data_IF_990608449485
#
_entry.id   IF_990608449485
#
_cell.length_a   1.000
_cell.length_b   1.000
_cell.length_c   1.000
_cell.angle_alpha   90.00
_cell.angle_beta   90.00
_cell.angle_gamma   90.00
#
_symmetry.space_group_name_H-M   'P 1'
#
loop_
_entity.id
_entity.type
_entity.pdbx_description
1 polymer ?
#
# COMPACT_ATOMS: atom_id res chain seq x y z
N UNK A 1 13.99 1.38 11.14
CA UNK A 1 13.70 0.09 11.81
C UNK A 1 12.80 -0.70 11.03
N UNK A 2 11.90 -2.02 10.80
CA UNK A 2 11.26 -2.38 10.53
C UNK A 2 10.06 -2.67 11.15
N UNK A 3 9.20 -2.10 10.64
CA UNK A 3 7.50 -2.20 11.73
C UNK A 3 6.56 -3.07 10.61
N UNK A 4 5.91 -3.76 11.62
CA UNK A 4 4.47 -4.47 11.45
C UNK A 4 3.39 -3.81 11.49
N UNK A 5 2.58 -3.66 10.34
CA UNK A 5 0.80 -3.73 11.30
C UNK A 5 -0.03 -5.03 10.25
N UNK A 6 -1.53 -4.59 10.91
CA UNK A 6 -2.01 -5.72 10.29
C UNK A 6 -2.73 -5.95 8.98
N UNK A 7 -2.97 -5.83 7.98
CA UNK A 7 -3.50 -5.95 7.02
C UNK A 7 -4.37 -4.95 7.20
N UNK A 8 -5.66 -4.56 7.58
CA UNK A 8 -6.67 -3.48 7.55
C UNK A 8 -6.54 -2.29 8.32
N UNK A 9 -5.18 -2.61 8.80
CA UNK A 9 -4.56 -0.83 9.62
C UNK A 9 -4.11 -0.18 8.24
N UNK A 10 -3.39 -0.93 7.16
CA UNK A 10 -2.46 -0.61 6.35
C UNK A 10 -3.25 0.09 5.44
N UNK A 11 -4.83 -0.99 4.73
CA UNK A 11 -5.12 -0.76 3.56
C UNK A 11 -6.44 0.27 3.86
N UNK A 12 -6.79 0.30 5.35
CA UNK A 12 -7.82 1.50 5.94
C UNK A 12 -7.01 2.99 5.55
N UNK A 13 -5.74 2.93 5.76
CA UNK A 13 -4.61 4.20 5.60
C UNK A 13 -4.44 4.34 4.26
N UNK A 14 -4.00 3.37 3.62
CA UNK A 14 -3.22 3.63 2.07
C UNK A 14 -4.72 4.17 1.27
N UNK A 15 -5.92 3.45 1.61
CA UNK A 15 -7.30 4.26 0.92
C UNK A 15 -7.34 5.78 1.37
N UNK A 16 -6.85 6.72 2.01
CA UNK A 16 -6.99 7.68 2.37
C UNK A 16 -5.50 8.41 2.04
N UNK A 17 -4.68 7.45 1.36
CA UNK A 17 -3.49 8.04 0.85
C UNK A 17 -2.65 6.90 -0.80
N UNK A 18 -3.73 7.09 -1.44
CA UNK A 18 -3.82 6.31 -2.76
C UNK A 18 -2.97 7.27 -3.72
N UNK A 19 -3.13 8.67 -3.85
CA UNK A 19 -2.33 9.40 -4.52
C UNK A 19 -0.82 9.54 -3.76
N UNK A 20 -0.38 8.72 -2.97
CA UNK A 20 1.15 9.03 -2.67
C UNK A 20 1.84 7.75 -2.75
N UNK A 21 0.78 6.81 -3.54
CA UNK A 21 1.47 4.98 -3.98
C UNK A 21 2.52 5.55 -5.30
N UNK A 22 3.64 5.40 -4.91
CA UNK A 22 4.91 5.38 -6.25
C UNK A 22 4.82 4.43 -6.91
N UNK A 23 4.75 2.78 -6.54
CA UNK A 23 4.65 1.73 -6.91
C UNK A 23 4.06 1.28 -6.46
N UNK A 24 3.24 0.25 -6.85
CA UNK A 24 2.61 -0.97 -6.77
C UNK A 24 2.65 -2.39 -7.21
N UNK A 25 2.52 -3.57 -6.79
CA UNK A 25 2.85 -4.72 -7.65
C UNK A 25 2.72 -6.04 -6.40
N UNK A 26 3.01 -6.89 -7.41
CA UNK A 26 3.40 -8.02 -7.13
C UNK A 26 5.24 -8.41 -7.53
N UNK A 27 5.47 -9.78 -6.72
CA UNK A 27 7.11 -9.86 -6.81
C UNK A 27 7.31 -10.10 -8.69
N UNK A 28 6.52 -10.18 -9.34
CA UNK A 28 6.66 -10.38 -10.74
C UNK A 28 6.53 -9.23 -11.53
N UNK A 29 5.25 -8.36 -11.13
CA UNK A 29 4.67 -7.15 -12.02
C UNK A 29 4.43 -5.73 -11.34
N UNK A 30 4.95 -4.77 -11.43
CA UNK A 30 5.39 -3.69 -10.80
C UNK A 30 4.20 -2.60 -11.66
N UNK A 31 3.34 -1.92 -11.31
CA UNK A 31 2.49 -0.86 -11.58
C UNK A 31 3.42 0.47 -11.11
N UNK A 32 3.81 1.14 -12.27
CA UNK A 32 4.24 2.71 -11.85
C UNK A 32 4.13 4.11 -11.91
N UNK A 33 3.81 4.46 -10.76
CA UNK A 33 3.20 6.11 -10.72
C UNK A 33 3.77 6.78 -12.07
N UNK A 34 2.93 7.63 -12.80
CA UNK A 34 3.45 8.50 -13.76
C UNK A 34 2.10 10.19 -13.52
N UNK A 35 2.52 11.34 -13.99
CA UNK A 35 2.20 12.73 -13.65
C UNK A 35 0.54 12.66 -14.22
N UNK A 36 0.35 11.27 -15.62
CA UNK A 36 -1.09 11.98 -15.59
C UNK A 36 -1.96 10.34 -15.49
N UNK A 37 -1.13 9.48 -14.10
CA UNK A 37 -1.99 8.54 -14.07
C UNK A 37 -2.44 8.67 -12.95
N UNK A 38 -3.53 7.87 -11.91
CA UNK A 38 -4.56 7.99 -11.24
C UNK A 38 -4.31 6.71 -10.40
N UNK A 39 -4.54 6.60 -9.40
CA UNK A 39 -4.42 5.63 -8.52
C UNK A 39 -5.94 5.50 -7.79
N UNK A 40 -6.71 4.16 -7.85
CA UNK A 40 -8.04 4.04 -7.31
C UNK A 40 -7.92 2.48 -6.68
N UNK A 41 -8.54 2.95 -5.43
CA UNK A 41 -8.45 1.43 -4.47
C UNK A 41 -9.94 1.54 -4.63
N UNK A 42 -10.50 0.17 -5.09
CA UNK A 42 -11.94 -0.13 -5.61
C UNK A 42 -12.08 -1.61 -3.66
N UNK A 43 -13.18 -1.70 -3.51
CA UNK A 43 -13.94 -3.11 -3.34
C UNK A 43 -14.63 -3.60 -4.03
N UNK A 44 -14.05 -4.66 -4.66
CA UNK A 44 -15.13 -5.49 -5.35
C UNK A 44 -16.30 -6.44 -5.08
N UNK A 45 -15.80 -6.94 -3.62
CA UNK A 45 -16.70 -7.61 -3.15
C UNK A 45 -16.21 -7.68 -1.59
N UNK A 46 -16.63 -8.79 -0.93
CA UNK A 46 -16.20 -9.22 1.13
C UNK A 46 -14.79 -9.53 0.89
N UNK A 47 -14.19 -10.38 -0.08
CA UNK A 47 -12.92 -11.10 -1.10
C UNK A 47 -11.80 -10.67 -1.22
N UNK A 48 -12.41 -9.53 -2.46
CA UNK A 48 -11.25 -9.13 -3.37
C UNK A 48 -11.13 -7.52 -3.15
N UNK A 49 -10.10 -7.05 -3.08
CA UNK A 49 -9.90 -5.26 -3.35
C UNK A 49 -9.18 -5.44 -4.66
N UNK A 50 -8.95 -4.05 -4.79
CA UNK A 50 -8.31 -3.95 -6.51
C UNK A 50 -8.03 -2.32 -6.25
N UNK A 51 -6.54 -2.33 -6.68
CA UNK A 51 -5.61 -1.64 -6.88
C UNK A 51 -5.25 -1.07 -8.52
N UNK A 52 -6.44 -0.25 -9.17
CA UNK A 52 -6.04 0.13 -10.83
C UNK A 52 -5.25 1.80 -10.58
N UNK A 53 -4.14 1.26 -11.84
CA UNK A 53 -3.67 2.43 -12.24
C UNK A 53 -4.42 2.88 -13.59
N UNK A 54 -5.38 4.34 -13.55
CA UNK A 54 -5.76 4.93 -15.29
C UNK A 54 -4.71 5.95 -15.55
N UNK A 55 -5.22 6.23 -17.00
CA UNK A 55 -5.13 7.51 -17.63
C UNK A 55 -5.90 8.08 -18.15
N UNK A 56 -6.42 9.29 -17.44
CA UNK A 56 -7.74 9.40 -17.38
C UNK A 56 -9.09 8.65 -17.83
N UNK A 57 -9.51 8.33 -18.41
CA UNK A 57 -10.68 6.99 -18.50
C UNK A 57 -9.87 5.76 -18.98
N UNK A 58 -8.36 5.37 -19.33
CA UNK A 58 -7.87 4.62 -19.81
C UNK A 58 -7.25 3.39 -18.73
N UNK A 59 -7.94 2.57 -18.66
CA UNK A 59 -6.99 1.23 -17.68
C UNK A 59 -5.69 1.23 -18.06
N UNK A 60 -4.86 1.40 -17.07
CA UNK A 60 -3.56 1.11 -17.76
C UNK A 60 -3.45 -0.36 -16.76
N UNK A 61 -3.55 -0.74 -15.81
CA UNK A 61 -3.27 -1.90 -15.10
C UNK A 61 -3.88 -2.34 -13.85
N UNK A 62 -4.38 -3.31 -13.45
CA UNK A 62 -5.09 -3.07 -12.24
C UNK A 62 -4.55 -4.21 -11.40
N UNK A 63 -4.79 -4.33 -10.09
CA UNK A 63 -4.10 -5.34 -9.37
C UNK A 63 -5.12 -6.04 -8.36
N UNK A 64 -5.58 -7.33 -8.29
CA UNK A 64 -5.83 -8.04 -7.22
C UNK A 64 -5.56 -8.20 -5.97
N UNK A 65 -6.12 -7.73 -4.86
CA UNK A 65 -5.24 -7.91 -3.60
C UNK A 65 -6.27 -8.83 -2.88
N UNK A 66 -6.16 -9.79 -2.27
CA UNK A 66 -6.73 -10.96 -1.30
C UNK A 66 -6.55 -10.55 0.16
N UNK A 67 -7.33 -9.85 1.14
CA UNK A 67 -7.00 -10.05 1.95
C UNK A 67 -6.79 -11.19 3.16
N UNK A 68 -7.53 -11.56 2.96
CA UNK A 68 -7.72 -13.24 3.58
C UNK A 68 -6.37 -13.76 3.39
N UNK A 69 -5.46 -14.09 2.41
CA UNK A 69 -4.17 -14.40 2.27
C UNK A 69 -3.18 -13.72 3.19
N UNK A 70 -3.17 -12.48 3.07
CA UNK A 70 -2.35 -11.35 3.93
C UNK A 70 -2.01 -11.87 5.69
N UNK A 71 -1.07 -12.53 6.29
CA UNK A 71 -0.42 -12.70 7.59
C UNK A 71 -0.45 -11.05 8.34
N UNK A 72 0.46 -10.24 7.40
CA UNK A 72 0.46 -9.11 8.26
C UNK A 72 1.45 -7.98 6.71
N UNK A 73 1.61 -6.66 7.00
CA UNK A 73 2.59 -5.88 6.33
C UNK A 73 3.86 -5.07 7.44
N UNK A 74 4.91 -5.71 6.08
CA UNK A 74 6.19 -5.61 6.62
C UNK A 74 5.86 -3.63 6.39
N UNK A 75 7.03 -3.00 6.83
CA UNK A 75 7.31 -1.04 6.91
C UNK A 75 8.41 -0.92 7.29
N UNK A 76 8.90 -0.52 5.82
CA UNK A 76 10.70 -0.40 5.94
C UNK A 76 10.85 1.09 5.02
N UNK A 77 12.13 1.57 5.48
CA UNK A 77 12.49 2.63 4.50
C UNK A 77 12.76 2.08 3.08
N UNK A 78 12.53 2.81 2.03
CA UNK A 78 13.26 2.14 0.88
C UNK A 78 14.35 2.20 0.61
N UNK A 79 15.04 1.80 -0.77
CA UNK A 79 16.06 2.29 -1.11
C UNK A 79 16.14 3.82 -1.68
N UNK A 80 15.12 4.74 -1.60
CA UNK A 80 14.96 6.01 -2.21
C UNK A 80 14.32 6.74 -0.95
N UNK A 81 15.42 7.77 -0.83
CA UNK A 81 15.21 8.44 0.46
C UNK A 81 13.98 9.23 0.12
N UNK A 82 13.16 9.38 1.42
CA UNK A 82 11.71 9.77 1.85
C UNK A 82 10.58 8.46 1.36
N UNK A 83 10.96 7.96 0.94
CA UNK A 83 9.76 6.66 0.00
C UNK A 83 10.35 5.71 0.83
N UNK A 84 8.74 4.65 1.61
CA UNK A 84 8.57 3.77 2.00
C UNK A 84 8.05 2.83 1.78
N UNK A 85 8.43 1.69 1.63
CA UNK A 85 8.36 0.06 1.44
C UNK A 85 7.47 -0.43 2.20
N UNK A 86 6.33 -0.93 1.45
CA UNK A 86 4.93 -1.75 2.35
C UNK A 86 4.86 -2.97 1.87
N UNK A 87 5.34 -4.52 2.16
CA UNK A 87 5.24 -5.42 1.95
C UNK A 87 4.17 -6.23 2.31
N UNK A 88 2.94 -6.96 1.83
CA UNK A 88 2.08 -7.75 2.30
C UNK A 88 2.21 -9.25 2.19
N UNK A 89 2.62 -9.21 3.33
CA UNK A 89 3.44 -10.87 3.42
C UNK A 89 2.70 -12.42 4.21
N UNK A 90 2.51 -13.35 2.85
CA UNK A 90 1.57 -14.61 3.39
C UNK A 90 2.94 -15.41 3.89
N UNK A 91 2.39 -15.81 4.67
CA UNK A 91 2.76 -17.14 5.39
C UNK A 91 1.87 -18.22 5.61
N UNK A 92 3.11 -19.45 5.58
CA UNK A 92 2.65 -20.64 5.25
C UNK A 92 3.51 -21.83 6.23
N UNK A 93 2.88 -22.72 6.53
CA UNK A 93 4.38 -23.47 7.50
C UNK A 93 5.67 -23.19 7.07
N UNK A 94 5.71 -23.74 5.46
CA UNK A 94 7.44 -23.34 5.12
C UNK A 94 8.08 -22.61 4.72
N UNK A 95 7.31 -21.44 4.51
CA UNK A 95 7.86 -20.08 3.96
C UNK A 95 6.78 -18.87 4.21
N UNK A 96 7.62 -17.56 4.52
CA UNK A 96 7.28 -16.32 4.03
C UNK A 96 7.37 -15.69 2.95
N UNK A 97 6.53 -15.20 2.05
CA UNK A 97 6.65 -14.92 0.55
C UNK A 97 5.62 -13.23 0.83
N UNK A 98 6.04 -12.66 -0.28
CA UNK A 98 5.78 -11.24 -0.24
C UNK A 98 5.03 -11.48 -1.61
N UNK A 99 3.30 -11.00 -1.22
CA UNK A 99 2.55 -11.31 -2.48
C UNK A 99 2.21 -9.72 -3.06
N UNK A 100 2.21 -9.24 -2.02
CA UNK A 100 1.91 -7.34 -2.62
C UNK A 100 3.12 -6.94 -2.54
N UNK A 101 3.49 -5.71 -3.18
CA UNK A 101 4.56 -4.67 -2.68
C UNK A 101 3.77 -3.00 -2.43
N UNK A 102 4.26 -2.16 -2.01
CA UNK A 102 3.45 -0.48 -2.33
C UNK A 102 4.71 -0.11 -1.72
N UNK A 103 5.13 0.91 -2.72
CA UNK A 103 5.90 2.01 -2.24
C UNK A 103 5.16 3.35 -1.84
N UNK A 104 5.13 4.10 -0.71
CA UNK A 104 4.67 5.14 -0.52
C UNK A 104 5.91 5.99 -0.69
N UNK A 105 4.95 7.49 -0.74
CA UNK A 105 6.11 8.61 -0.48
C UNK A 105 6.14 9.47 0.34
N UNK A 106 5.56 8.58 1.74
CA UNK A 106 6.03 8.94 2.92
C UNK A 106 6.05 7.55 3.97
N UNK A 107 5.97 7.92 5.09
CA UNK A 107 5.31 6.74 6.05
C UNK A 107 4.37 6.67 6.58
N UNK A 108 3.84 5.04 7.24
CA UNK A 108 3.27 5.17 8.10
C UNK A 108 2.78 6.33 8.84
N UNK A 109 1.79 6.93 9.37
CA UNK A 109 1.28 7.81 10.39
C UNK A 109 -0.13 6.92 11.14
N UNK A 110 0.13 7.04 12.22
CA UNK A 110 -0.61 6.38 12.89
C UNK A 110 -1.68 7.51 13.27
N UNK A 111 -2.82 7.58 12.96
CA UNK A 111 -3.54 8.74 13.27
C UNK A 111 -3.72 9.58 14.81
N UNK A 112 -3.73 8.50 15.70
CA UNK A 112 -3.24 8.65 17.14
C UNK A 112 -2.22 9.84 17.62
N UNK A 113 -1.44 10.20 16.58
CA UNK A 113 -0.49 10.69 16.78
C UNK A 113 -0.67 12.60 16.18
N UNK A 114 -1.39 12.49 15.31
CA UNK A 114 -1.91 14.05 14.53
C UNK A 114 -2.53 14.65 15.96
N UNK A 115 -3.00 14.20 17.13
CA UNK A 115 -3.36 14.81 18.11
C UNK A 115 -2.83 16.18 18.99
N UNK A 116 -1.90 16.14 18.92
CA UNK A 116 -0.42 16.73 19.61
C UNK A 116 0.01 17.78 18.94
N UNK A 117 -0.12 18.51 17.51
CA UNK A 117 0.29 19.48 17.05
C UNK A 117 -0.44 20.40 17.47
N UNK A 118 -1.00 20.94 18.62
CA UNK A 118 -1.89 21.92 19.37
C UNK A 118 -0.86 23.32 18.82
N UNK A 119 -1.45 23.92 17.94
CA UNK A 119 -1.51 25.39 17.37
C UNK A 119 -1.23 26.14 18.62
N UNK A 120 0.47 26.70 19.03
CA UNK A 120 0.13 27.99 19.80
C UNK A 120 0.40 29.03 18.67
N UNK A 121 -1.19 30.02 18.98
CA UNK A 121 -0.66 30.77 18.52
C UNK A 121 -0.42 31.81 18.94
#
# INVERSE_FOLDING_TARGET
MATTLSFDKFWAWLAGHANCIVRAGTPEVVLIDHDDFHWTLITEDNHTLVVQLARAKDLVGELLVFPAEIAYVQVEPSETDGEWLFECVVESEKAREVAYHFVMAHEYEDGEHRREEKWTH
#
